data_IF_074297668946
#
_entry.id   IF_074297668946
#
_cell.length_a   1.000
_cell.length_b   1.000
_cell.length_c   1.000
_cell.angle_alpha   90.00
_cell.angle_beta   90.00
_cell.angle_gamma   90.00
#
_symmetry.space_group_name_H-M   'P 1'
#
loop_
_entity.id
_entity.type
_entity.pdbx_description
1 polymer ?
#
# COMPACT_ATOMS: atom_id res chain seq x y z
N UNK A 1 4.27 0.34 -24.87
CA UNK A 1 4.19 -0.27 -23.94
C UNK A 1 3.51 -0.07 -22.56
N UNK A 2 3.49 0.80 -22.21
CA UNK A 2 2.56 0.72 -21.37
C UNK A 2 1.47 1.58 -21.07
N UNK A 3 0.45 1.97 -22.70
CA UNK A 3 -1.09 2.22 -23.12
C UNK A 3 -1.82 1.02 -22.55
N UNK A 4 -1.50 -0.16 -22.38
CA UNK A 4 -2.18 -1.30 -22.25
C UNK A 4 -2.20 -1.61 -20.97
N UNK A 5 -1.17 -2.03 -20.03
CA UNK A 5 -1.06 -2.57 -18.58
C UNK A 5 -1.51 -1.02 -17.95
N UNK A 6 -2.69 -1.48 -16.91
CA UNK A 6 -3.48 -0.59 -16.01
C UNK A 6 -2.21 -0.22 -15.24
N UNK A 7 -1.65 -1.68 -14.21
CA UNK A 7 -0.58 -1.69 -13.43
C UNK A 7 0.28 -0.54 -13.43
N UNK A 8 0.96 -0.55 -14.23
CA UNK A 8 1.89 0.51 -14.84
C UNK A 8 1.41 2.07 -15.01
N UNK A 9 0.71 1.91 -15.66
CA UNK A 9 -0.42 3.55 -15.50
C UNK A 9 -0.23 3.95 -14.36
N UNK A 10 -1.21 3.20 -13.35
CA UNK A 10 -1.11 3.25 -11.92
C UNK A 10 0.33 4.29 -10.88
N UNK A 11 0.93 2.94 -11.46
CA UNK A 11 2.71 3.10 -10.94
C UNK A 11 3.14 4.39 -11.24
N UNK A 12 2.97 4.64 -12.40
CA UNK A 12 3.69 6.07 -13.22
C UNK A 12 2.82 7.10 -12.50
N UNK A 13 1.52 7.14 -12.34
CA UNK A 13 1.20 8.21 -11.29
C UNK A 13 1.25 8.51 -9.86
N UNK A 14 1.52 7.64 -9.42
CA UNK A 14 2.25 7.50 -8.46
C UNK A 14 3.26 8.11 -8.06
N UNK A 15 4.38 7.47 -8.91
CA UNK A 15 5.87 7.84 -9.20
C UNK A 15 5.65 9.18 -9.17
N UNK A 16 5.08 10.04 -10.10
CA UNK A 16 4.67 11.57 -10.29
C UNK A 16 4.05 11.89 -9.23
N UNK A 17 3.31 11.37 -8.52
CA UNK A 17 2.54 12.30 -7.12
C UNK A 17 3.73 12.46 -6.11
N UNK A 18 4.50 10.76 -6.20
CA UNK A 18 4.82 11.01 -4.54
C UNK A 18 6.31 11.79 -5.25
N UNK A 19 6.90 12.08 -6.18
CA UNK A 19 8.42 12.50 -6.30
C UNK A 19 7.96 13.63 -6.71
N UNK A 20 6.89 14.63 -7.09
CA UNK A 20 7.00 15.77 -7.82
C UNK A 20 6.98 15.50 -8.94
N UNK A 21 7.15 14.87 -9.79
CA UNK A 21 7.01 14.69 -11.22
C UNK A 21 8.72 14.23 -11.59
N UNK A 22 9.81 13.94 -11.06
CA UNK A 22 10.63 13.65 -10.74
C UNK A 22 11.21 12.48 -11.28
N UNK A 23 10.13 11.50 -10.75
CA UNK A 23 9.82 10.01 -11.05
C UNK A 23 9.05 9.55 -11.94
N UNK A 24 9.20 8.72 -13.00
CA UNK A 24 8.03 8.32 -13.98
C UNK A 24 8.34 7.21 -14.23
N UNK A 25 7.65 6.43 -14.76
CA UNK A 25 7.85 5.16 -15.09
C UNK A 25 8.84 4.89 -15.85
N UNK A 26 9.22 5.61 -17.00
CA UNK A 26 10.97 5.31 -17.79
C UNK A 26 11.96 5.56 -17.48
N UNK A 27 12.37 6.52 -16.14
CA UNK A 27 13.11 6.56 -15.63
C UNK A 27 13.36 5.92 -14.30
N UNK A 28 12.65 5.00 -13.75
CA UNK A 28 12.67 3.78 -12.76
C UNK A 28 12.54 2.61 -13.21
N UNK A 29 13.64 1.63 -12.96
CA UNK A 29 13.56 0.44 -12.76
C UNK A 29 12.78 -0.61 -12.47
N UNK A 30 11.91 -1.06 -13.32
CA UNK A 30 10.82 -1.99 -12.90
C UNK A 30 10.94 -3.10 -13.27
N UNK A 31 10.99 -4.04 -12.51
CA UNK A 31 11.22 -5.59 -12.41
C UNK A 31 10.12 -6.42 -11.98
N UNK A 32 9.74 -7.61 -13.08
CA UNK A 32 8.70 -8.76 -12.72
C UNK A 32 9.71 -9.92 -11.57
N UNK A 33 9.49 -10.55 -10.25
CA UNK A 33 10.30 -11.15 -9.81
C UNK A 33 10.25 -12.63 -10.50
N UNK A 34 9.42 -13.23 -11.05
CA UNK A 34 9.12 -13.90 -12.11
C UNK A 34 8.96 -13.65 -13.88
N UNK A 35 10.15 -13.13 -14.10
CA UNK A 35 10.35 -12.85 -15.77
C UNK A 35 9.88 -14.50 -16.54
N UNK A 36 9.30 -13.57 -17.80
CA UNK A 36 8.64 -14.45 -18.57
C UNK A 36 7.70 -15.84 -18.31
N UNK A 37 7.38 -15.68 -16.84
CA UNK A 37 5.99 -16.45 -16.69
C UNK A 37 4.61 -15.31 -16.17
N UNK A 38 3.64 -16.13 -16.95
CA UNK A 38 2.26 -15.36 -16.47
C UNK A 38 1.50 -16.25 -15.51
N UNK A 39 0.36 -15.92 -14.74
CA UNK A 39 -0.35 -16.42 -13.87
C UNK A 39 -1.14 -18.34 -14.55
N UNK A 40 -1.75 -17.35 -16.01
CA UNK A 40 -2.29 -18.68 -16.44
C UNK A 40 -1.00 -19.88 -16.99
N UNK A 41 0.16 -19.73 -17.31
CA UNK A 41 0.97 -21.00 -17.23
C UNK A 41 1.36 -21.56 -15.88
N UNK A 42 1.57 -20.75 -14.70
CA UNK A 42 2.00 -20.93 -13.70
C UNK A 42 0.88 -21.71 -13.02
N UNK A 43 -0.67 -21.80 -13.63
CA UNK A 43 -1.72 -22.29 -12.40
C UNK A 43 -1.88 -23.78 -13.77
N UNK A 44 -1.26 -23.70 -15.10
CA UNK A 44 -1.76 -24.77 -15.65
C UNK A 44 -0.58 -26.25 -15.52
N UNK A 45 0.42 -25.64 -14.97
CA UNK A 45 1.79 -26.72 -14.09
C UNK A 45 1.30 -27.25 -13.70
N UNK A 46 2.23 -28.57 -13.26
CA UNK A 46 1.89 -28.77 -11.83
C UNK A 46 2.75 -28.76 -11.18
N UNK A 47 3.10 -29.15 -9.84
CA UNK A 47 3.32 -28.49 -9.10
C UNK A 47 5.20 -28.63 -9.09
N UNK A 48 5.57 -29.51 -9.12
CA UNK A 48 7.16 -29.52 -9.80
C UNK A 48 7.84 -28.75 -10.64
N UNK A 49 7.09 -28.53 -11.55
CA UNK A 49 7.25 -27.62 -12.74
C UNK A 49 7.36 -26.34 -12.51
N UNK A 50 6.21 -26.17 -11.92
CA UNK A 50 5.93 -24.58 -10.99
C UNK A 50 6.90 -24.32 -10.18
N UNK A 51 7.41 -25.12 -9.48
CA UNK A 51 8.65 -24.54 -8.45
C UNK A 51 9.84 -24.60 -9.37
N UNK A 52 10.27 -25.64 -10.20
CA UNK A 52 11.61 -25.77 -11.03
C UNK A 52 11.36 -24.23 -11.56
N UNK A 53 10.79 -23.87 -12.35
CA UNK A 53 10.33 -22.44 -13.22
C UNK A 53 10.46 -21.04 -12.35
N UNK A 54 9.71 -21.33 -11.47
CA UNK A 54 9.88 -20.52 -10.25
C UNK A 54 10.95 -19.71 -9.81
N UNK A 55 11.90 -21.07 -9.40
CA UNK A 55 13.47 -20.72 -9.04
C UNK A 55 14.45 -20.45 -9.97
N UNK A 56 14.13 -20.40 -11.41
CA UNK A 56 14.67 -20.19 -12.66
C UNK A 56 14.33 -18.74 -13.05
N UNK A 57 13.41 -18.30 -12.54
CA UNK A 57 12.78 -16.73 -12.55
C UNK A 57 13.28 -16.01 -11.33
N UNK A 58 13.60 -16.45 -10.47
CA UNK A 58 13.87 -15.70 -9.16
C UNK A 58 15.34 -16.04 -9.56
N UNK A 59 16.29 -16.49 -10.02
CA UNK A 59 17.66 -16.75 -10.47
C UNK A 59 18.19 -15.59 -11.39
N UNK A 60 17.31 -15.28 -12.68
CA UNK A 60 17.34 -14.89 -13.68
C UNK A 60 17.07 -13.25 -12.67
N UNK A 61 15.67 -12.94 -11.93
CA UNK A 61 15.58 -11.41 -11.69
C UNK A 61 16.81 -10.95 -10.37
N UNK A 62 17.58 -12.10 -9.75
CA UNK A 62 18.85 -11.92 -8.94
C UNK A 62 20.06 -11.30 -10.08
N UNK A 63 19.89 -11.67 -11.17
CA UNK A 63 21.26 -11.22 -11.96
C UNK A 63 20.24 -10.09 -12.43
N UNK A 64 19.19 -9.46 -12.74
CA UNK A 64 18.98 -8.27 -13.49
C UNK A 64 19.15 -7.36 -11.70
N UNK A 65 18.86 -7.50 -10.57
CA UNK A 65 19.22 -7.06 -9.50
C UNK A 65 20.86 -6.87 -9.71
N UNK A 66 21.60 -7.63 -9.71
CA UNK A 66 22.97 -7.32 -9.92
C UNK A 66 23.62 -6.84 -10.94
N UNK A 67 23.02 -7.06 -11.91
CA UNK A 67 23.15 -5.69 -13.30
C UNK A 67 22.89 -4.29 -13.12
N UNK A 68 21.85 -4.32 -12.15
CA UNK A 68 21.07 -2.87 -11.89
C UNK A 68 22.35 -1.96 -10.97
N UNK A 69 22.12 -2.75 -9.71
CA UNK A 69 23.31 -2.26 -8.31
C UNK A 69 22.27 -1.35 -8.04
N UNK A 70 20.60 -1.21 -7.45
CA UNK A 70 19.93 -0.39 -6.68
C UNK A 70 20.54 -0.11 -5.31
N UNK A 71 20.42 1.35 -5.13
CA UNK A 71 20.72 1.83 -3.43
C UNK A 71 19.52 1.61 -3.08
N UNK A 72 17.79 1.66 -3.41
CA UNK A 72 16.68 1.54 -3.38
C UNK A 72 16.08 0.72 -3.80
N UNK A 73 15.11 -0.33 -2.89
CA UNK A 73 14.50 -1.14 -3.89
C UNK A 73 12.51 -1.27 -3.28
N UNK A 74 12.07 -0.61 -3.71
CA UNK A 74 10.12 -0.55 -3.48
C UNK A 74 9.84 -2.25 -3.58
N UNK A 75 9.39 -2.48 -2.84
CA UNK A 75 9.26 -4.39 -3.17
C UNK A 75 7.23 -4.30 -3.11
N UNK A 76 6.97 -4.26 -4.24
CA UNK A 76 5.56 -4.78 -4.50
C UNK A 76 5.15 -6.40 -4.76
N UNK A 77 6.40 -6.97 -3.37
CA UNK A 77 5.92 -8.91 -4.16
C UNK A 77 4.96 -8.86 -2.71
N UNK A 78 3.72 -9.82 -2.42
CA UNK A 78 3.58 -10.67 -1.52
C UNK A 78 3.61 -11.84 -1.27
N UNK A 79 4.05 -12.63 -2.19
CA UNK A 79 4.41 -13.69 -1.79
C UNK A 79 5.13 -14.48 -3.10
N UNK A 80 6.21 -15.09 -2.42
CA UNK A 80 7.25 -15.81 -2.34
C UNK A 80 6.83 -17.25 -2.44
N UNK A 81 7.18 -18.40 -3.05
CA UNK A 81 6.95 -19.92 -2.83
C UNK A 81 7.21 -20.30 -1.85
N UNK A 82 6.49 -20.77 -0.51
CA UNK A 82 6.84 -21.67 0.86
C UNK A 82 8.47 -22.39 0.65
N UNK A 83 8.39 -22.82 -0.74
CA UNK A 83 9.49 -23.63 -0.80
C UNK A 83 10.46 -23.02 -1.99
N UNK A 84 10.34 -21.58 -1.33
CA UNK A 84 11.65 -20.90 -2.51
C UNK A 84 13.06 -21.14 -2.35
N UNK A 85 14.14 -21.19 -3.22
CA UNK A 85 15.44 -21.57 -2.39
C UNK A 85 16.05 -20.13 -2.67
N UNK A 86 15.99 -19.61 -3.95
CA UNK A 86 16.29 -18.20 -3.63
C UNK A 86 16.33 -17.39 -2.36
N UNK A 87 17.52 -17.19 -1.90
CA UNK A 87 17.45 -15.99 -0.83
C UNK A 87 16.81 -14.91 -0.84
N UNK A 88 17.60 -13.97 -1.94
CA UNK A 88 17.09 -12.70 -2.13
C UNK A 88 15.47 -12.58 -2.93
N UNK A 89 15.15 -13.47 -3.60
CA UNK A 89 13.63 -13.26 -3.57
C UNK A 89 12.95 -13.39 -2.44
N UNK A 90 13.06 -14.68 -1.43
CA UNK A 90 12.11 -14.64 0.11
C UNK A 90 12.41 -13.52 1.03
N UNK A 91 14.01 -13.09 1.03
CA UNK A 91 14.07 -11.32 1.50
C UNK A 91 13.24 -10.37 1.12
N UNK A 92 12.77 -10.20 -0.26
CA UNK A 92 12.23 -9.43 -1.14
C UNK A 92 10.65 -10.05 -0.89
N UNK A 93 10.04 -10.91 -0.11
CA UNK A 93 9.03 -11.04 -0.03
C UNK A 93 8.24 -9.96 1.79
N UNK A 94 7.18 -9.47 0.71
CA UNK A 94 6.63 -8.10 1.66
C UNK A 94 5.14 -8.61 2.38
N UNK A 95 4.57 -7.80 3.13
CA UNK A 95 3.42 -8.11 3.35
C UNK A 95 2.60 -6.44 3.50
N UNK A 96 1.28 -6.64 3.66
CA UNK A 96 0.84 -5.35 3.77
C UNK A 96 0.77 -4.72 5.10
N UNK A 97 1.04 -5.72 6.49
CA UNK A 97 1.26 -5.02 7.74
C UNK A 97 2.85 -4.31 7.75
N UNK A 98 3.45 -4.46 6.73
CA UNK A 98 4.59 -4.27 6.56
C UNK A 98 5.57 -3.25 5.39
N UNK A 99 3.78 -2.27 5.22
CA UNK A 99 3.90 -1.49 3.87
C UNK A 99 4.50 0.50 4.84
N UNK A 100 5.14 0.53 3.77
CA UNK A 100 5.93 1.78 3.92
C UNK A 100 6.85 1.71 5.12
N UNK A 101 7.58 0.49 5.44
CA UNK A 101 8.71 -0.09 6.39
C UNK A 101 10.07 0.18 5.68
N UNK A 102 10.86 0.56 6.37
CA UNK A 102 12.31 0.67 5.42
C UNK A 102 13.20 -0.28 6.16
N UNK A 103 14.05 -1.35 5.80
CA UNK A 103 15.19 -2.08 6.60
C UNK A 103 16.34 -2.06 5.55
N UNK A 104 17.33 -2.56 5.65
CA UNK A 104 18.70 -2.55 4.88
C UNK A 104 19.19 -3.67 4.60
N UNK A 105 19.17 -4.41 3.62
CA UNK A 105 19.50 -5.48 2.97
C UNK A 105 20.91 -5.64 2.81
N UNK A 106 21.64 -6.37 2.72
CA UNK A 106 22.84 -6.30 1.96
C UNK A 106 22.48 -7.15 0.29
N UNK A 107 22.31 -6.86 -0.20
CA UNK A 107 22.33 -7.48 -1.81
C UNK A 107 23.59 -7.51 -2.55
N UNK A 108 23.92 -8.65 -2.59
CA UNK A 108 25.70 -8.69 -3.20
C UNK A 108 26.71 -7.98 -3.05
N UNK A 109 26.42 -7.98 -1.78
CA UNK A 109 27.96 -7.23 -0.96
C UNK A 109 27.55 -5.60 -0.90
N UNK A 110 26.70 -5.50 -0.92
CA UNK A 110 26.02 -3.81 -1.06
C UNK A 110 24.46 -3.54 -0.24
N UNK A 111 24.76 -2.51 0.56
CA UNK A 111 23.73 -2.09 1.53
C UNK A 111 22.88 -1.62 0.66
N UNK A 112 21.70 -2.10 0.83
CA UNK A 112 20.53 -1.02 -0.54
C UNK A 112 19.16 -1.40 0.41
N UNK A 113 18.90 -0.01 0.40
CA UNK A 113 17.83 0.25 1.45
C UNK A 113 15.90 -0.48 0.44
N UNK A 114 15.39 -1.38 1.66
CA UNK A 114 14.73 -2.02 0.98
C UNK A 114 13.19 -1.22 1.75
N UNK A 115 12.32 -0.82 0.57
CA UNK A 115 11.09 -0.41 1.49
C UNK A 115 9.39 -1.49 0.57
N UNK A 116 9.14 -1.95 1.86
CA UNK A 116 8.18 -3.02 2.00
C UNK A 116 6.91 -1.76 1.52
N UNK A 117 6.55 -2.88 0.23
CA UNK A 117 5.01 -2.01 0.05
C UNK A 117 3.96 -3.65 -0.41
N UNK A 118 2.68 -3.57 -0.84
CA UNK A 118 2.82 -4.85 -1.70
C UNK A 118 2.11 -4.72 -3.16
N UNK A 119 1.55 -5.68 -3.52
CA UNK A 119 1.04 -5.66 -5.29
C UNK A 119 -0.04 -4.80 -5.23
N UNK A 120 -0.08 -3.85 -6.29
CA UNK A 120 -1.65 -3.15 -6.18
C UNK A 120 -2.91 -3.74 -6.65
N UNK A 121 -2.54 -5.11 -7.31
CA UNK A 121 -4.01 -6.15 -7.67
C UNK A 121 -4.53 -6.51 -6.08
N UNK A 122 -3.77 -6.14 -5.17
CA UNK A 122 -4.02 -6.92 -3.50
C UNK A 122 -5.73 -5.77 -3.57
N UNK A 123 -6.05 -4.94 -4.09
CA UNK A 123 -6.65 -3.78 -3.89
C UNK A 123 -7.64 -3.71 -6.05
N UNK A 124 -6.85 -3.84 -6.42
CA UNK A 124 -7.81 -3.68 -8.02
C UNK A 124 -8.45 -5.26 -8.22
N UNK A 125 -8.24 -6.29 -7.59
CA UNK A 125 -9.40 -6.93 -7.41
C UNK A 125 -10.84 -7.09 -6.73
N UNK A 126 -10.52 -5.83 -5.84
CA UNK A 126 -11.86 -5.23 -5.28
C UNK A 126 -12.42 -4.11 -6.46
N UNK A 127 -12.01 -3.42 -7.28
CA UNK A 127 -12.20 -2.38 -8.08
C UNK A 127 -12.43 -2.18 -9.08
N UNK A 128 -11.95 -3.20 -10.24
CA UNK A 128 -11.73 -2.91 -11.38
C UNK A 128 -12.31 -4.18 -12.51
N UNK A 129 -13.22 -4.00 -13.37
CA UNK A 129 -13.40 -5.17 -14.31
C UNK A 129 -12.91 -4.51 -15.16
N UNK A 130 -12.54 -5.29 -16.33
CA UNK A 130 -11.96 -5.39 -17.50
C UNK A 130 -11.71 -4.12 -18.49
N UNK A 131 -13.12 -3.33 -18.33
CA UNK A 131 -13.62 -2.06 -18.93
C UNK A 131 -13.34 -1.22 -18.07
N UNK A 132 -12.85 -1.27 -17.23
CA UNK A 132 -12.17 -0.01 -16.06
C UNK A 132 -13.82 0.64 -15.48
N UNK A 133 -14.70 0.11 -15.68
CA UNK A 133 -15.67 0.37 -14.95
C UNK A 133 -15.31 -0.30 -13.30
N UNK A 134 -16.01 0.39 -12.30
CA UNK A 134 -15.97 -0.32 -10.50
C UNK A 134 -17.29 -1.72 -10.83
N UNK A 135 -16.65 -2.89 -10.57
CA UNK A 135 -17.40 -4.05 -10.66
C UNK A 135 -17.79 -4.02 -9.06
N UNK A 136 -19.31 -3.99 -9.15
CA UNK A 136 -19.52 -4.84 -7.60
C UNK A 136 -19.67 -6.00 -8.07
N UNK A 137 -18.56 -6.83 -7.98
CA UNK A 137 -18.27 -8.42 -7.93
C UNK A 137 -18.92 -9.13 -7.04
N UNK A 138 -20.37 -9.59 -7.44
CA UNK A 138 -21.43 -10.07 -6.96
C UNK A 138 -20.60 -11.79 -6.00
N UNK A 139 -19.31 -11.99 -6.01
CA UNK A 139 -18.67 -12.51 -5.60
C UNK A 139 -18.34 -12.07 -4.11
N UNK A 140 -19.15 -12.52 -2.98
CA UNK A 140 -19.19 -11.64 -1.41
C UNK A 140 -17.66 -11.24 -1.25
N UNK A 141 -17.01 -10.07 -1.38
CA UNK A 141 -16.17 -9.42 -0.80
C UNK A 141 -16.40 -9.84 0.81
N UNK A 142 -15.56 -10.58 1.01
CA UNK A 142 -15.30 -10.52 2.42
C UNK A 142 -14.95 -9.81 3.45
N UNK A 143 -14.08 -8.57 2.88
CA UNK A 143 -14.11 -7.49 3.44
C UNK A 143 -15.21 -6.72 3.37
N UNK A 144 -15.97 -6.38 4.65
CA UNK A 144 -17.17 -5.93 4.89
C UNK A 144 -17.29 -4.01 4.61
N UNK A 145 -16.16 -3.18 4.73
CA UNK A 145 -15.97 -2.10 4.28
C UNK A 145 -15.68 -1.56 3.33
N UNK A 146 -16.26 -0.45 2.39
CA UNK A 146 -15.99 0.19 0.89
C UNK A 146 -14.69 0.91 1.23
N UNK A 147 -14.43 1.48 2.52
CA UNK A 147 -13.34 2.22 2.64
C UNK A 147 -12.06 1.51 2.77
N UNK A 148 -12.04 0.47 3.02
CA UNK A 148 -10.61 -0.29 3.33
C UNK A 148 -9.90 -0.19 1.96
N UNK A 149 -10.64 -0.37 0.73
CA UNK A 149 -10.06 -0.06 -0.32
C UNK A 149 -8.93 1.26 -0.87
N UNK A 150 -9.61 2.32 0.10
CA UNK A 150 -8.84 3.97 -0.31
C UNK A 150 -7.81 3.82 0.56
N UNK A 151 -7.95 3.44 1.79
CA UNK A 151 -6.96 3.22 3.16
C UNK A 151 -5.84 2.44 2.35
N UNK A 152 -6.24 1.40 1.90
CA UNK A 152 -5.10 0.49 1.13
C UNK A 152 -4.55 1.19 0.14
N UNK A 153 -5.25 1.81 -0.76
CA UNK A 153 -4.66 2.77 -1.85
C UNK A 153 -3.85 3.58 -0.92
N UNK A 154 -4.18 4.53 -0.41
CA UNK A 154 -3.41 5.16 0.41
C UNK A 154 -2.06 4.61 1.18
N UNK A 155 -2.26 3.21 1.61
CA UNK A 155 -0.79 2.95 2.12
C UNK A 155 -0.08 2.18 1.04
N UNK A 156 -0.50 1.93 -0.25
CA UNK A 156 0.55 1.77 -1.19
C UNK A 156 1.22 2.74 -1.60
N UNK A 157 0.53 4.42 -1.92
CA UNK A 157 0.80 5.28 -2.21
C UNK A 157 2.42 5.99 -0.90
N UNK A 158 1.65 5.90 0.48
CA UNK A 158 3.00 5.78 1.27
C UNK A 158 3.73 5.14 1.43
N UNK A 159 3.63 3.80 0.67
CA UNK A 159 5.24 3.32 0.66
C UNK A 159 6.24 3.70 -0.63
N UNK A 160 5.39 4.33 -1.72
CA UNK A 160 6.15 5.18 -2.62
C UNK A 160 6.70 6.31 -2.10
N UNK A 161 6.05 7.10 -1.54
CA UNK A 161 6.26 8.15 -1.13
C UNK A 161 7.51 7.57 0.19
N UNK A 162 7.34 7.27 1.07
CA UNK A 162 8.57 6.63 1.87
C UNK A 162 9.88 5.76 0.76
N UNK A 163 9.86 5.55 -0.44
CA UNK A 163 10.83 5.47 -1.03
C UNK A 163 11.24 6.49 -1.76
N UNK A 164 10.58 7.33 -2.51
CA UNK A 164 10.88 8.66 -2.43
C UNK A 164 12.17 9.27 -1.68
N UNK A 165 11.43 9.40 -0.32
CA UNK A 165 12.05 9.87 0.84
C UNK A 165 13.30 9.62 0.90
N UNK A 166 13.40 8.43 1.25
CA UNK A 166 14.57 7.36 1.22
C UNK A 166 15.26 7.57 0.26
N UNK A 167 15.20 8.11 -0.76
CA UNK A 167 16.03 8.39 -2.71
C UNK A 167 16.80 10.00 -1.88
N UNK A 168 15.60 10.64 -1.01
CA UNK A 168 16.49 11.74 -0.58
C UNK A 168 16.88 12.06 0.22
N UNK A 169 17.59 10.87 1.20
CA UNK A 169 18.11 10.69 2.22
C UNK A 169 17.24 11.21 3.58
N UNK A 170 15.92 10.79 3.75
CA UNK A 170 14.61 11.07 4.50
C UNK A 170 13.79 10.00 4.56
N UNK A 171 13.48 10.06 6.39
CA UNK A 171 12.55 8.85 6.83
C UNK A 171 11.32 9.16 6.93
N UNK A 172 10.65 9.02 6.98
CA UNK A 172 8.76 9.11 7.11
C UNK A 172 8.83 7.99 8.46
N UNK A 173 8.58 8.86 9.46
CA UNK A 173 8.21 8.02 10.81
C UNK A 173 7.28 8.32 11.63
N UNK A 174 6.56 7.51 12.84
CA UNK A 174 5.26 8.30 13.53
C UNK A 174 4.31 6.87 13.47
N UNK A 175 3.66 7.00 14.76
CA UNK A 175 2.55 6.22 14.90
C UNK A 175 1.38 6.37 13.39
N UNK A 176 1.21 7.22 12.71
CA UNK A 176 0.14 7.53 11.70
C UNK A 176 0.74 6.40 11.11
N UNK A 177 2.00 5.98 10.55
CA UNK A 177 1.92 4.57 9.86
C UNK A 177 1.57 3.60 10.49
N UNK A 178 1.59 3.27 11.55
CA UNK A 178 1.19 1.61 11.83
C UNK A 178 -0.02 1.58 12.00
N UNK A 179 -0.90 3.12 12.00
CA UNK A 179 -1.96 3.05 12.35
C UNK A 179 -3.08 2.97 10.69
N UNK A 180 -2.06 3.87 9.87
CA UNK A 180 -2.81 3.42 8.53
C UNK A 180 -2.33 1.89 7.63
N UNK A 181 -1.55 0.72 8.36
CA UNK A 181 -1.15 0.07 8.17
C UNK A 181 -2.66 -1.11 8.73
N UNK A 182 -3.16 -0.57 10.10
CA UNK A 182 -3.54 -1.25 11.12
C UNK A 182 -4.78 -1.13 10.20
N UNK A 183 -5.27 0.22 10.13
CA UNK A 183 -6.79 0.32 9.26
C UNK A 183 -6.90 -0.06 7.95
N UNK A 184 -6.10 -0.17 7.24
CA UNK A 184 -6.21 -0.48 5.67
C UNK A 184 -6.41 -2.55 6.04
N UNK A 185 -6.11 -3.05 7.19
CA UNK A 185 -6.28 -4.47 7.52
C UNK A 185 -7.62 -4.92 8.02
N UNK A 186 -7.68 -3.88 9.13
CA UNK A 186 -8.90 -4.34 10.11
C UNK A 186 -9.83 -3.19 10.05
N UNK A 187 -10.24 -2.12 9.21
CA UNK A 187 -10.99 -1.19 9.18
C UNK A 187 -10.57 0.03 10.43
N UNK A 188 -12.03 0.71 11.18
CA UNK A 188 -12.05 1.60 12.06
C UNK A 188 -12.30 1.08 12.95
N UNK A 189 -11.43 1.34 13.93
CA UNK A 189 -11.51 0.38 15.75
C UNK A 189 -12.60 1.25 16.00
N UNK A 190 -13.25 0.53 17.01
CA UNK A 190 -14.33 1.45 17.82
C UNK A 190 -13.69 2.13 18.90
N UNK A 191 -13.49 3.35 19.62
CA UNK A 191 -13.20 3.78 20.34
C UNK A 191 -14.57 3.76 21.92
N UNK A 192 -14.04 3.82 22.66
CA UNK A 192 -15.03 3.93 23.44
C UNK A 192 -14.96 4.94 24.68
N UNK A 193 -15.48 6.07 24.74
CA UNK A 193 -15.57 7.62 25.25
C UNK A 193 -16.24 8.01 26.02
N UNK A 194 -15.98 8.41 27.01
CA UNK A 194 -17.05 8.82 28.29
C UNK A 194 -17.94 10.32 27.55
N UNK A 195 -19.15 10.07 27.83
CA UNK A 195 -20.22 11.13 27.24
C UNK A 195 -20.52 11.71 28.78
N UNK A 196 -20.75 13.37 29.07
CA UNK A 196 -21.14 13.55 30.16
C UNK A 196 -22.50 14.19 29.28
N UNK A 197 -23.65 13.29 29.72
CA UNK A 197 -24.75 14.28 29.60
C UNK A 197 -25.02 15.99 30.19
N UNK A 198 -26.46 16.21 29.73
CA UNK A 198 -26.49 17.34 30.12
C UNK A 198 -26.53 17.94 31.98
N UNK A 199 -27.01 16.44 32.61
CA UNK A 199 -27.17 16.57 33.85
C UNK A 199 -25.60 16.12 34.59
N UNK A 200 -24.77 15.50 34.20
CA UNK A 200 -23.34 15.69 34.97
C UNK A 200 -23.16 14.37 34.62
N UNK A 201 -23.81 13.61 34.80
CA UNK A 201 -23.63 11.52 34.85
C UNK A 201 -23.08 11.13 33.11
N UNK A 202 -21.68 10.41 33.33
CA UNK A 202 -21.49 9.69 32.97
C UNK A 202 -22.10 8.93 32.06
N UNK A 203 -22.38 8.19 30.53
CA UNK A 203 -22.46 7.75 29.97
C UNK A 203 -21.30 7.39 29.14
N UNK A 204 -21.23 6.42 28.40
CA UNK A 204 -20.33 5.45 27.44
C UNK A 204 -20.38 5.53 26.23
N UNK A 205 -19.88 6.39 25.08
CA UNK A 205 -20.25 6.26 23.56
C UNK A 205 -19.75 5.35 22.45
N UNK A 206 -19.78 5.07 21.99
CA UNK A 206 -18.72 4.24 21.28
C UNK A 206 -18.82 5.07 19.81
N UNK A 207 -17.53 5.49 19.62
CA UNK A 207 -17.66 6.17 18.20
C UNK A 207 -16.57 4.80 17.71
N UNK A 208 -17.03 4.61 16.00
CA UNK A 208 -15.84 4.01 15.68
C UNK A 208 -15.35 5.07 14.65
N UNK A 209 -13.36 5.07 14.16
CA UNK A 209 -12.35 6.11 14.50
C UNK A 209 -11.29 5.22 13.67
N UNK A 210 -11.10 5.82 12.77
CA UNK A 210 -9.24 5.35 11.99
C UNK A 210 -8.48 6.64 12.74
N UNK A 211 -8.31 7.11 13.84
CA UNK A 211 -7.70 7.27 14.47
C UNK A 211 -7.18 6.56 15.90
N UNK A 212 -5.77 5.84 15.80
CA UNK A 212 -5.22 5.27 16.81
C UNK A 212 -4.36 6.34 17.59
N UNK A 213 -4.72 7.31 17.72
CA UNK A 213 -3.45 8.76 17.95
C UNK A 213 -4.78 9.07 19.21
N UNK A 214 -3.80 9.20 20.57
CA UNK A 214 -4.38 10.23 21.54
C UNK A 214 -4.18 11.71 21.36
N UNK A 215 -4.77 12.33 22.26
CA UNK A 215 -4.68 14.07 22.09
C UNK A 215 -2.73 14.19 21.83
N UNK A 216 -2.26 13.61 22.35
CA UNK A 216 -0.57 13.24 22.58
C UNK A 216 0.10 13.35 21.02
N UNK A 217 -0.21 12.72 20.24
CA UNK A 217 0.06 12.01 18.99
C UNK A 217 -0.63 13.30 17.78
N UNK A 218 -1.35 14.06 18.07
CA UNK A 218 -1.97 15.27 17.39
C UNK A 218 -0.26 16.16 16.49
N UNK A 219 -0.19 16.23 15.19
CA UNK A 219 0.58 17.18 14.91
C UNK A 219 0.85 18.25 15.40
N UNK A 220 1.77 18.52 15.28
CA UNK A 220 1.65 20.27 15.37
C UNK A 220 1.08 21.64 14.80
N UNK A 221 -0.04 22.29 15.25
CA UNK A 221 -0.92 23.03 14.75
C UNK A 221 0.27 23.30 13.39
N UNK A 222 1.43 24.40 13.66
CA UNK A 222 2.23 24.26 12.57
C UNK A 222 2.90 23.35 11.46
N UNK A 223 2.79 22.39 11.18
CA UNK A 223 3.08 21.01 10.35
C UNK A 223 1.89 20.72 10.04
N UNK A 224 0.20 20.75 10.50
CA UNK A 224 -0.39 21.00 9.73
C UNK A 224 -0.69 22.14 8.73
N UNK A 225 -0.50 22.99 9.14
CA UNK A 225 -0.65 24.11 8.70
C UNK A 225 0.41 24.31 6.70
N UNK A 226 1.54 23.25 7.43
CA UNK A 226 2.28 23.19 6.42
C UNK A 226 1.98 21.97 5.29
N UNK A 227 1.01 20.89 6.05
CA UNK A 227 0.51 20.08 5.34
C UNK A 227 -0.48 20.69 4.30
N UNK A 228 -1.18 21.64 4.81
CA UNK A 228 -2.03 22.11 3.94
C UNK A 228 -1.65 23.19 3.11
N UNK A 229 -0.49 23.38 2.84
CA UNK A 229 0.58 23.99 1.79
C UNK A 229 0.34 22.79 0.61
N UNK A 230 0.93 21.83 0.92
CA UNK A 230 0.69 20.90 -0.23
C UNK A 230 -0.05 20.32 -1.02
N UNK A 231 -0.11 19.99 -2.17
CA UNK A 231 -0.83 19.50 -3.39
C UNK A 231 -1.84 18.45 -2.98
N UNK A 232 -1.33 17.77 -1.61
CA UNK A 232 -1.68 16.87 -1.28
C UNK A 232 -2.99 16.42 -0.08
N UNK A 233 -2.81 18.03 0.29
CA UNK A 233 -4.11 18.10 1.59
C UNK A 233 -5.35 18.39 0.45
N UNK A 234 -5.24 18.95 -0.27
CA UNK A 234 -6.52 19.37 -1.24
C UNK A 234 -7.28 18.34 -2.02
N UNK A 235 -6.62 17.34 -1.57
CA UNK A 235 -7.06 15.64 -2.78
C UNK A 235 -7.96 14.57 -2.13
N UNK A 236 -7.38 15.13 -0.35
CA UNK A 236 -7.03 13.82 0.78
C UNK A 236 -8.37 14.61 1.59
N UNK A 237 -8.47 16.18 1.76
CA UNK A 237 -9.58 16.63 1.89
C UNK A 237 -10.95 16.33 1.57
N UNK A 238 -10.72 16.68 0.13
CA UNK A 238 -11.78 16.47 -0.64
C UNK A 238 -12.34 14.48 -0.80
N UNK A 239 -12.14 13.96 -0.60
CA UNK A 239 -11.57 12.45 -0.61
C UNK A 239 -12.36 12.02 0.81
N UNK A 240 -11.67 12.83 2.09
CA UNK A 240 -12.22 12.52 3.05
C UNK A 240 -13.69 13.08 3.23
N UNK A 241 -13.76 14.14 2.87
CA UNK A 241 -15.39 15.06 2.93
C UNK A 241 -16.41 14.22 2.13
N UNK A 242 -15.59 13.49 0.65
CA UNK A 242 -16.58 12.33 0.15
C UNK A 242 -17.04 11.31 1.00
N UNK A 243 -15.81 10.89 1.65
CA UNK A 243 -16.35 9.79 2.94
C UNK A 243 -16.89 10.37 3.92
N UNK A 244 -16.68 11.06 4.40
CA UNK A 244 -18.02 11.57 5.57
C UNK A 244 -19.70 11.72 5.11
N UNK A 245 -19.25 12.30 3.97
CA UNK A 245 -20.99 12.39 3.70
C UNK A 245 -21.82 10.84 3.00
N UNK A 246 -20.57 10.06 2.60
CA UNK A 246 -20.93 8.70 2.43
C UNK A 246 -21.24 7.93 3.61
N UNK A 247 -20.65 8.19 4.80
CA UNK A 247 -20.79 7.77 6.25
C UNK A 247 -22.22 8.35 6.76
N UNK A 248 -22.47 9.84 6.34
CA UNK A 248 -23.64 10.09 7.04
C UNK A 248 -25.31 9.88 6.61
N UNK A 249 -24.52 9.48 4.78
CA UNK A 249 -25.34 9.12 4.27
C UNK A 249 -26.03 7.37 4.56
N UNK A 250 -24.83 6.89 5.36
CA UNK A 250 -25.28 4.96 5.30
C UNK A 250 -25.49 5.08 6.91
N UNK A 251 -25.85 5.95 7.60
CA UNK A 251 -26.04 5.89 8.79
C UNK A 251 -27.43 6.45 8.90
N UNK A 252 -28.22 7.44 8.42
CA UNK A 252 -29.29 7.75 8.03
C UNK A 252 -30.24 7.05 7.16
N UNK A 253 -29.78 5.79 6.34
CA UNK A 253 -30.67 4.81 5.94
C UNK A 253 -30.85 3.32 7.00
N UNK A 254 -30.25 2.88 7.91
CA UNK A 254 -30.51 2.62 9.15
C UNK A 254 -31.58 3.03 10.08
N UNK A 255 -31.98 4.11 9.92
CA UNK A 255 -33.74 4.79 10.76
C UNK A 255 -34.75 4.23 10.32
#
# INVERSE_FOLDING_TARGET
MVAKSYTLKWIDKILQRSSQGVRTWENTRIFDIRPFRNAKWREEGDSYSRERFDEMAYDTFEEMIRLAKPDIVLVCQCETSKTAKNKLATALSSSVTSAGTLSVLEILGRKTIIVNGFHPSYFTRQLWTKDGDAVADEREPSCRWPDLSVLSEGLLEFAFLAAVNAAAGRKISGFGQTNLSSCALHGPVAKIEPVHNANGEQSTSVRLTYEWVSEADIASPKFIELLKQTPFWGEMDRKMLELADLLHQVTLRKK
#
